data_IF_448476091219
#
_entry.id   IF_448476091219
#
_cell.length_a   1.000
_cell.length_b   1.000
_cell.length_c   1.000
_cell.angle_alpha   90.00
_cell.angle_beta   90.00
_cell.angle_gamma   90.00
#
_symmetry.space_group_name_H-M   'P 1'
#
loop_
_entity.id
_entity.type
_entity.pdbx_description
1 polymer ?
#
# COMPACT_ATOMS: atom_id res chain seq x y z
N UNK A 1 -79.16 21.26 114.91
CA UNK A 1 -78.83 22.34 113.99
C UNK A 1 -77.29 21.58 113.28
N UNK A 2 -76.53 21.18 114.30
CA UNK A 2 -75.02 20.91 113.48
C UNK A 2 -74.79 19.57 113.00
N UNK A 3 -76.08 18.79 112.72
CA UNK A 3 -75.89 17.62 112.07
C UNK A 3 -75.75 17.86 110.88
N UNK A 4 -76.86 18.70 110.06
CA UNK A 4 -77.12 19.06 108.48
C UNK A 4 -76.01 20.03 108.04
N UNK A 5 -75.36 20.66 108.69
CA UNK A 5 -74.00 21.65 108.18
C UNK A 5 -72.87 20.80 108.05
N UNK A 6 -72.58 19.38 108.52
CA UNK A 6 -71.70 18.24 108.18
C UNK A 6 -71.91 17.55 106.77
N UNK A 7 -73.33 17.18 107.08
CA UNK A 7 -73.43 16.11 105.93
C UNK A 7 -73.62 17.15 104.72
N UNK A 8 -73.78 18.18 104.29
CA UNK A 8 -74.48 19.45 103.32
C UNK A 8 -72.57 19.30 102.56
N UNK A 9 -71.99 19.32 103.64
CA UNK A 9 -69.91 19.83 103.62
C UNK A 9 -69.83 18.33 102.82
N UNK A 10 -69.80 17.32 103.71
CA UNK A 10 -69.67 16.03 102.84
C UNK A 10 -69.81 15.35 102.06
N UNK A 11 -71.32 16.03 101.69
CA UNK A 11 -72.11 15.96 100.23
C UNK A 11 -71.33 16.93 99.01
N UNK A 12 -70.63 18.28 99.28
CA UNK A 12 -70.28 18.80 98.90
C UNK A 12 -68.90 18.64 98.05
N UNK A 13 -67.79 18.19 98.95
CA UNK A 13 -66.81 17.74 99.18
C UNK A 13 -66.60 16.16 98.28
N UNK A 14 -67.77 15.43 98.07
CA UNK A 14 -67.91 14.04 97.18
C UNK A 14 -68.48 14.31 96.43
N UNK A 15 -68.98 15.61 96.04
CA UNK A 15 -69.21 16.33 94.17
C UNK A 15 -68.45 17.04 93.74
N UNK A 16 -67.32 16.89 95.08
CA UNK A 16 -66.37 17.84 94.39
C UNK A 16 -64.77 16.73 93.49
N UNK A 17 -64.83 15.76 95.13
CA UNK A 17 -64.19 14.67 94.28
C UNK A 17 -64.73 13.79 93.15
N UNK A 18 -65.91 13.47 92.65
CA UNK A 18 -66.71 13.01 91.64
C UNK A 18 -66.01 13.70 90.28
N UNK A 19 -66.34 15.43 90.40
CA UNK A 19 -65.97 16.08 89.44
C UNK A 19 -64.29 16.02 89.15
N UNK A 20 -63.34 16.21 90.05
CA UNK A 20 -61.56 15.71 89.85
C UNK A 20 -61.61 14.26 89.64
N UNK A 21 -62.21 13.27 89.52
CA UNK A 21 -62.33 11.84 89.28
C UNK A 21 -62.81 12.05 87.97
N UNK A 22 -63.58 12.60 87.27
CA UNK A 22 -64.40 12.66 85.86
C UNK A 22 -62.86 13.49 84.74
N UNK A 23 -62.29 14.69 85.49
CA UNK A 23 -61.20 15.37 84.88
C UNK A 23 -60.23 14.67 85.01
N UNK A 24 -59.69 13.79 85.75
CA UNK A 24 -58.24 12.89 86.05
C UNK A 24 -58.44 12.00 85.02
N UNK A 25 -59.74 11.19 84.69
CA UNK A 25 -59.89 10.10 83.49
C UNK A 25 -60.18 10.80 82.31
N UNK A 26 -60.69 11.55 82.13
CA UNK A 26 -60.74 12.95 80.74
C UNK A 26 -58.95 12.92 80.42
N UNK A 27 -58.00 13.47 81.23
CA UNK A 27 -56.53 13.48 81.12
C UNK A 27 -56.33 12.39 80.91
N UNK A 28 -56.34 11.54 81.32
CA UNK A 28 -55.76 10.06 81.35
C UNK A 28 -55.95 9.67 80.11
N UNK A 29 -56.97 9.90 79.36
CA UNK A 29 -57.92 9.69 77.75
C UNK A 29 -56.91 10.14 77.23
N UNK A 30 -56.91 11.68 77.31
CA UNK A 30 -55.93 12.21 75.82
C UNK A 30 -54.38 11.94 76.38
N UNK A 31 -54.01 11.77 77.23
CA UNK A 31 -52.47 11.19 77.50
C UNK A 31 -52.60 9.65 76.27
N UNK A 32 -53.43 9.09 76.77
CA UNK A 32 -52.98 7.46 76.16
C UNK A 32 -53.23 7.67 74.50
N UNK A 33 -54.06 8.56 73.98
CA UNK A 33 -54.42 8.58 72.98
C UNK A 33 -52.75 9.78 72.39
N UNK A 34 -52.77 10.42 72.83
CA UNK A 34 -51.18 10.99 72.34
C UNK A 34 -50.21 10.11 72.50
N UNK A 35 -49.72 9.05 73.19
CA UNK A 35 -48.87 7.91 73.09
C UNK A 35 -49.24 7.04 72.19
N UNK A 36 -50.36 6.58 72.02
CA UNK A 36 -50.90 6.01 70.63
C UNK A 36 -50.34 6.83 69.62
N UNK A 37 -50.94 8.35 69.18
CA UNK A 37 -50.34 9.19 67.73
C UNK A 37 -49.00 8.95 68.27
N UNK A 38 -48.37 9.21 68.94
CA UNK A 38 -46.71 9.45 69.11
C UNK A 38 -45.89 7.68 68.58
N UNK A 39 -46.75 6.70 69.18
CA UNK A 39 -45.90 5.43 68.13
C UNK A 39 -46.43 5.05 67.21
N UNK A 40 -47.62 5.40 66.48
CA UNK A 40 -48.14 5.77 64.88
C UNK A 40 -47.11 6.34 64.42
N UNK A 41 -46.61 7.67 64.65
CA UNK A 41 -45.84 8.78 64.22
C UNK A 41 -44.29 8.04 64.24
N UNK A 42 -43.97 7.09 65.28
CA UNK A 42 -42.49 6.58 65.63
C UNK A 42 -42.31 5.23 64.44
N UNK A 43 -43.63 4.86 63.91
CA UNK A 43 -43.45 3.57 63.12
C UNK A 43 -43.67 4.36 61.52
N UNK A 44 -44.03 4.92 61.33
CA UNK A 44 -44.17 5.72 59.78
C UNK A 44 -42.82 6.21 59.73
N UNK A 45 -42.23 6.70 60.67
CA UNK A 45 -40.78 7.53 60.27
C UNK A 45 -39.54 6.28 60.66
N UNK A 46 -40.02 4.94 61.56
CA UNK A 46 -39.20 4.24 61.18
C UNK A 46 -39.26 3.29 59.68
N UNK A 47 -40.25 3.58 58.66
CA UNK A 47 -40.83 2.75 57.69
C UNK A 47 -39.90 3.89 56.30
N UNK A 48 -40.37 5.27 56.59
CA UNK A 48 -39.74 5.93 55.77
C UNK A 48 -37.93 6.08 55.75
N UNK A 49 -37.29 5.62 57.34
CA UNK A 49 -35.86 5.23 56.81
C UNK A 49 -35.33 3.84 56.58
N UNK A 50 -36.43 2.94 56.38
CA UNK A 50 -35.50 1.85 55.78
C UNK A 50 -35.78 2.06 54.59
N UNK A 51 -36.80 2.36 53.91
CA UNK A 51 -37.17 2.70 52.31
C UNK A 51 -36.08 3.52 52.01
N UNK A 52 -35.77 4.61 52.52
CA UNK A 52 -34.32 5.66 52.26
C UNK A 52 -32.92 4.84 52.30
N UNK A 53 -32.98 4.10 53.42
CA UNK A 53 -31.82 3.35 53.50
C UNK A 53 -31.60 2.09 52.20
N UNK A 54 -33.14 1.27 51.86
CA UNK A 54 -32.94 0.45 50.99
C UNK A 54 -32.30 0.84 49.42
N UNK A 55 -33.33 2.46 49.45
CA UNK A 55 -32.71 3.31 48.24
C UNK A 55 -31.20 3.59 48.08
N UNK A 56 -31.02 4.22 49.28
CA UNK A 56 -29.08 4.19 49.12
C UNK A 56 -28.53 3.03 48.95
N UNK A 57 -28.46 2.12 49.45
CA UNK A 57 -27.49 1.37 49.48
C UNK A 57 -28.31 0.73 48.11
N UNK A 58 -28.95 0.60 46.89
CA UNK A 58 -29.58 0.44 45.70
C UNK A 58 -28.48 1.00 44.99
N UNK A 59 -28.83 2.42 45.16
CA UNK A 59 -27.93 3.58 44.02
C UNK A 59 -26.48 3.29 44.28
N UNK A 60 -25.83 2.90 45.88
CA UNK A 60 -24.27 2.69 45.88
C UNK A 60 -23.69 1.60 44.53
N UNK A 61 -24.57 0.35 45.09
CA UNK A 61 -24.90 -0.92 44.66
C UNK A 61 -24.22 -0.69 42.65
N UNK A 62 -24.80 -0.08 42.49
CA UNK A 62 -25.45 0.64 40.71
C UNK A 62 -23.82 2.10 40.65
N UNK A 63 -23.56 2.26 41.34
CA UNK A 63 -22.59 3.28 40.95
C UNK A 63 -21.33 2.39 41.23
N UNK A 64 -20.93 1.43 42.22
CA UNK A 64 -19.89 0.54 42.14
C UNK A 64 -19.92 -0.36 40.89
N UNK A 65 -20.84 -0.60 40.27
CA UNK A 65 -21.31 -0.94 39.01
C UNK A 65 -20.76 -0.42 37.71
N UNK A 66 -21.04 0.83 37.45
CA UNK A 66 -20.75 1.85 36.85
C UNK A 66 -19.14 2.13 36.64
N UNK A 67 -18.62 2.08 37.97
CA UNK A 67 -16.83 2.49 38.15
C UNK A 67 -16.60 1.45 37.57
N UNK A 68 -16.84 -0.06 37.62
CA UNK A 68 -16.35 -1.51 37.62
C UNK A 68 -16.12 -0.79 36.53
N UNK A 69 -17.40 -0.49 35.61
CA UNK A 69 -17.71 -0.72 33.94
C UNK A 69 -17.13 0.20 33.23
N UNK A 70 -16.75 1.50 33.64
CA UNK A 70 -15.70 2.45 33.56
C UNK A 70 -13.91 1.75 33.66
N UNK A 71 -13.99 1.16 34.46
CA UNK A 71 -12.33 1.13 34.28
C UNK A 71 -11.73 -0.02 33.58
N UNK A 72 -12.75 -0.57 33.39
CA UNK A 72 -12.75 -2.01 31.83
C UNK A 72 -12.56 -1.63 30.97
N UNK A 73 -13.68 -0.43 30.56
CA UNK A 73 -13.48 0.28 29.31
C UNK A 73 -12.30 1.28 29.17
N UNK A 74 -11.64 1.83 30.30
CA UNK A 74 -10.62 2.58 29.97
C UNK A 74 -9.06 1.27 30.11
N UNK A 75 -9.19 0.64 30.31
CA UNK A 75 -8.09 -0.53 30.10
C UNK A 75 -8.48 -1.10 28.91
N UNK A 76 -9.15 -1.53 28.28
CA UNK A 76 -9.44 -1.87 26.92
C UNK A 76 -9.12 -0.94 25.85
N UNK A 77 -9.84 0.03 26.20
CA UNK A 77 -9.05 1.28 25.55
C UNK A 77 -7.50 1.76 25.43
N UNK A 78 -7.10 1.54 26.78
CA UNK A 78 -5.34 1.61 26.91
C UNK A 78 -4.60 0.33 25.87
N UNK A 79 -4.98 -0.39 25.79
CA UNK A 79 -4.71 -1.85 25.41
C UNK A 79 -4.86 -1.69 23.90
N UNK A 80 -5.61 -1.07 23.22
CA UNK A 80 -6.15 -1.25 22.13
C UNK A 80 -5.28 0.19 21.15
N UNK A 81 -4.99 1.30 22.34
CA UNK A 81 -4.41 2.44 21.66
C UNK A 81 -2.81 1.89 21.63
N UNK A 82 -2.18 0.87 22.32
CA UNK A 82 -0.67 0.12 22.38
C UNK A 82 -0.97 -0.43 21.78
N UNK A 83 -1.80 -1.35 20.77
CA UNK A 83 -1.47 -2.31 19.60
C UNK A 83 -1.57 -1.50 18.42
N UNK A 84 -2.54 -0.25 18.33
CA UNK A 84 -2.88 1.20 17.15
C UNK A 84 -1.19 1.22 17.01
N UNK A 85 -0.36 1.80 18.21
CA UNK A 85 0.95 2.10 18.12
C UNK A 85 2.05 1.44 17.27
N UNK A 86 1.80 -0.06 18.18
CA UNK A 86 3.30 -0.66 17.44
C UNK A 86 2.41 -1.23 16.36
N UNK A 87 0.97 -1.36 15.75
CA UNK A 87 0.98 -1.49 14.07
C UNK A 87 1.08 -0.01 13.75
N UNK A 88 1.33 0.97 13.83
CA UNK A 88 1.68 2.09 13.74
C UNK A 88 3.77 2.35 13.44
N UNK A 89 3.87 1.68 13.95
CA UNK A 89 5.16 1.65 13.91
C UNK A 89 5.77 0.66 13.17
N UNK A 90 5.31 -0.75 13.10
CA UNK A 90 5.67 -1.77 12.07
C UNK A 90 5.05 -1.01 10.49
N UNK A 91 3.70 -0.67 10.12
CA UNK A 91 3.88 -0.28 9.28
C UNK A 91 4.47 1.27 8.61
N UNK A 92 4.50 1.83 9.28
CA UNK A 92 5.62 2.93 9.21
C UNK A 92 6.94 2.38 9.09
N UNK A 93 7.88 1.33 9.51
CA UNK A 93 9.14 0.51 8.79
C UNK A 93 8.84 -0.13 7.39
N UNK A 94 8.20 -0.83 7.36
CA UNK A 94 7.50 -1.76 6.07
C UNK A 94 7.18 -0.51 4.83
N UNK A 95 6.47 0.85 5.18
CA UNK A 95 6.78 1.90 4.07
C UNK A 95 7.92 2.15 3.89
N UNK A 96 9.05 2.37 4.38
CA UNK A 96 10.20 2.82 4.43
C UNK A 96 11.07 2.28 3.64
N UNK A 97 11.20 0.76 4.10
CA UNK A 97 11.64 -0.27 3.39
C UNK A 97 11.37 -0.51 1.98
N UNK A 98 10.04 -0.50 2.06
CA UNK A 98 9.55 -0.39 0.35
C UNK A 98 10.30 0.76 -0.21
N UNK A 99 9.81 1.83 -0.04
CA UNK A 99 10.50 3.20 -0.20
C UNK A 99 12.22 2.75 -0.80
N UNK A 100 12.83 2.92 0.65
CA UNK A 100 14.12 2.40 -0.19
C UNK A 100 14.21 0.96 -1.38
N UNK A 101 13.29 0.40 -1.70
CA UNK A 101 13.71 -0.68 -2.38
C UNK A 101 12.58 -0.44 -3.95
N UNK A 102 12.30 0.35 -3.79
CA UNK A 102 11.17 1.28 -4.81
C UNK A 102 12.84 1.87 -5.29
N UNK A 103 13.16 3.12 -4.75
CA UNK A 103 14.03 3.73 -5.44
C UNK A 103 15.46 2.86 -5.84
N UNK A 104 15.96 2.30 -5.13
CA UNK A 104 17.50 1.48 -5.74
C UNK A 104 16.33 0.50 -6.78
N UNK A 105 15.56 -0.38 -6.99
CA UNK A 105 14.74 -0.70 -8.28
C UNK A 105 14.67 0.28 -9.44
N UNK A 106 14.28 1.57 -9.04
CA UNK A 106 14.50 2.25 -10.08
C UNK A 106 15.48 2.59 -10.54
N UNK A 107 16.50 2.97 -9.55
CA UNK A 107 17.86 3.27 -10.25
C UNK A 107 18.58 2.39 -11.06
N UNK A 108 18.45 0.73 -10.96
CA UNK A 108 18.53 -0.27 -11.70
C UNK A 108 18.12 -0.15 -12.87
N UNK A 109 16.54 -0.18 -13.11
CA UNK A 109 15.65 -0.05 -14.33
C UNK A 109 16.61 1.34 -15.07
N UNK A 110 16.76 2.23 -14.51
CA UNK A 110 17.09 3.61 -15.36
C UNK A 110 18.58 2.73 -16.03
N UNK A 111 19.38 2.41 -15.50
CA UNK A 111 20.52 1.70 -15.92
C UNK A 111 20.51 1.07 -16.86
N UNK A 112 19.71 -0.33 -16.25
CA UNK A 112 18.93 -0.99 -17.72
C UNK A 112 18.95 -0.64 -18.74
N UNK A 113 17.73 0.57 -18.98
CA UNK A 113 17.06 1.25 -19.69
C UNK A 113 18.47 2.24 -20.69
N UNK A 114 19.04 2.78 -19.81
CA UNK A 114 20.11 3.27 -20.71
C UNK A 114 21.58 2.34 -21.46
N UNK A 115 22.01 1.34 -20.90
CA UNK A 115 22.54 0.52 -21.56
C UNK A 115 21.88 -0.19 -22.38
N UNK A 116 20.40 -0.42 -22.30
CA UNK A 116 19.99 -0.64 -23.84
C UNK A 116 19.47 0.11 -24.43
N UNK A 117 19.37 0.99 -24.33
CA UNK A 117 19.63 2.65 -25.82
C UNK A 117 20.85 2.85 -26.28
N UNK A 118 21.57 2.90 -25.54
CA UNK A 118 23.35 3.11 -25.62
C UNK A 118 23.28 1.67 -27.06
N UNK A 119 23.10 0.41 -26.53
CA UNK A 119 22.85 -0.53 -27.08
C UNK A 119 22.11 -0.60 -28.51
N UNK A 120 21.19 -0.11 -28.71
CA UNK A 120 20.26 0.38 -30.11
C UNK A 120 20.59 1.14 -30.93
N UNK A 121 21.26 2.22 -30.08
CA UNK A 121 22.15 3.11 -30.62
C UNK A 121 23.48 3.01 -31.63
N UNK A 122 24.02 2.35 -30.91
CA UNK A 122 25.34 1.06 -31.38
C UNK A 122 24.69 0.74 -32.39
N UNK A 123 24.19 0.12 -32.45
CA UNK A 123 23.46 -1.05 -33.70
C UNK A 123 22.94 -0.03 -34.56
N UNK A 124 22.13 0.81 -34.38
CA UNK A 124 21.28 1.63 -35.37
C UNK A 124 22.34 2.61 -36.02
N UNK A 125 23.84 3.16 -35.69
CA UNK A 125 24.79 3.95 -36.03
C UNK A 125 25.65 2.66 -37.33
N UNK A 126 25.84 1.22 -36.74
CA UNK A 126 26.49 0.54 -37.40
C UNK A 126 25.32 0.39 -38.80
N UNK A 127 23.87 -0.41 -38.32
CA UNK A 127 23.10 -0.11 -39.52
C UNK A 127 23.47 0.67 -40.57
N UNK A 128 23.52 1.89 -40.11
CA UNK A 128 23.69 3.20 -41.31
C UNK A 128 25.02 3.40 -41.54
N UNK A 129 25.96 2.80 -41.21
CA UNK A 129 27.48 2.90 -42.13
C UNK A 129 27.36 1.74 -43.00
N UNK A 130 26.85 0.70 -42.75
CA UNK A 130 27.04 -0.41 -43.24
C UNK A 130 26.73 -0.31 -44.90
N UNK A 131 25.56 0.74 -45.35
CA UNK A 131 25.74 0.69 -47.00
C UNK A 131 26.89 1.73 -47.60
N UNK A 132 27.20 2.29 -46.94
CA UNK A 132 28.23 3.23 -47.39
C UNK A 132 30.28 2.79 -47.36
N UNK A 133 30.06 1.56 -46.64
CA UNK A 133 31.00 0.51 -46.36
C UNK A 133 31.04 -0.57 -47.55
N UNK A 134 29.80 -0.92 -48.05
CA UNK A 134 29.31 -1.80 -49.27
C UNK A 134 29.92 -0.91 -50.65
N UNK A 135 29.21 0.35 -50.50
CA UNK A 135 29.63 1.01 -51.54
C UNK A 135 30.75 1.06 -52.56
N UNK A 136 31.76 1.62 -51.04
CA UNK A 136 33.31 0.94 -51.09
C UNK A 136 34.21 -0.25 -51.56
N UNK A 137 33.30 -1.57 -51.19
CA UNK A 137 33.35 -2.22 -51.44
C UNK A 137 33.23 -2.77 -53.49
N UNK A 138 32.27 -1.84 -53.98
CA UNK A 138 31.91 -1.93 -55.34
C UNK A 138 32.83 -1.28 -56.38
N UNK A 139 33.45 -0.44 -55.56
CA UNK A 139 34.64 0.27 -56.31
C UNK A 139 36.04 -0.30 -56.62
N UNK A 140 36.03 -1.79 -56.56
CA UNK A 140 37.49 -2.24 -56.67
C UNK A 140 37.03 -2.94 -57.84
N UNK A 141 38.12 -3.00 -58.75
CA UNK A 141 38.07 -3.93 -60.58
C UNK A 141 37.28 -5.36 -59.96
N UNK A 142 36.40 -5.95 -60.66
CA UNK A 142 35.87 -7.58 -60.44
C UNK A 142 37.12 -8.55 -61.36
N UNK A 143 37.46 -9.22 -60.32
CA UNK A 143 38.32 -9.94 -60.53
C UNK A 143 37.81 -11.84 -60.00
N UNK A 144 37.12 -12.30 -61.22
CA UNK A 144 36.74 -13.90 -61.26
C UNK A 144 35.19 -13.70 -60.51
N UNK A 145 34.31 -14.61 -60.59
CA UNK A 145 33.39 -15.03 -61.15
C UNK A 145 32.92 -15.42 -59.40
N UNK A 146 33.52 -15.58 -58.41
CA UNK A 146 33.58 -15.49 -56.72
C UNK A 146 32.85 -13.95 -56.63
N UNK A 147 33.60 -13.36 -57.01
CA UNK A 147 33.17 -11.61 -56.78
C UNK A 147 31.77 -11.26 -57.22
N UNK A 148 31.19 -11.90 -57.98
CA UNK A 148 29.88 -11.67 -58.50
C UNK A 148 28.75 -11.91 -57.04
N UNK A 149 29.52 -13.27 -56.73
CA UNK A 149 27.97 -13.96 -55.72
C UNK A 149 28.38 -13.12 -54.53
N UNK A 150 29.84 -12.75 -53.87
CA UNK A 150 29.73 -11.90 -52.52
C UNK A 150 28.76 -10.79 -52.74
N UNK A 151 29.01 -9.84 -54.33
CA UNK A 151 28.19 -8.56 -54.57
C UNK A 151 26.90 -8.59 -54.10
N UNK A 152 26.36 -10.10 -54.29
CA UNK A 152 24.83 -10.33 -54.30
C UNK A 152 24.55 -10.46 -53.07
N UNK A 153 25.60 -11.63 -52.39
CA UNK A 153 25.03 -11.86 -50.78
C UNK A 153 25.77 -10.30 -50.08
N UNK A 154 25.99 -9.16 -50.36
CA UNK A 154 26.96 -8.13 -50.05
C UNK A 154 24.92 -7.23 -49.97
N UNK A 155 24.51 -7.28 -51.08
CA UNK A 155 23.36 -6.62 -51.22
C UNK A 155 22.66 -7.20 -50.42
N UNK A 156 22.32 -8.53 -50.64
CA UNK A 156 21.06 -8.83 -49.81
C UNK A 156 21.49 -8.61 -48.53
N UNK A 157 22.05 -8.32 -47.78
CA UNK A 157 23.24 -8.38 -46.30
C UNK A 157 22.35 -6.96 -45.94
N UNK A 158 22.83 -5.97 -46.89
CA UNK A 158 22.41 -4.59 -46.95
C UNK A 158 21.17 -4.09 -47.40
N UNK A 159 19.89 -4.68 -48.17
CA UNK A 159 18.64 -4.48 -48.06
C UNK A 159 17.87 -5.58 -46.35
N UNK A 160 18.58 -6.33 -45.91
CA UNK A 160 18.04 -6.45 -44.43
C UNK A 160 17.92 -6.09 -43.28
N UNK A 161 19.69 -5.40 -43.62
CA UNK A 161 20.14 -4.45 -42.59
C UNK A 161 18.76 -3.13 -42.90
N UNK A 162 18.48 -2.65 -43.81
CA UNK A 162 17.40 -1.54 -44.64
C UNK A 162 16.06 -1.53 -43.65
N UNK A 163 15.71 -3.19 -43.87
CA UNK A 163 14.60 -3.71 -43.14
C UNK A 163 14.31 -3.77 -41.36
N UNK A 164 15.65 -4.18 -41.49
CA UNK A 164 16.22 -4.18 -39.60
C UNK A 164 15.64 -2.84 -39.06
N UNK A 165 16.16 -1.73 -39.75
CA UNK A 165 16.69 -0.31 -39.41
C UNK A 165 14.90 -0.04 -39.29
N UNK A 166 13.98 -0.52 -40.53
CA UNK A 166 12.60 0.27 -40.68
C UNK A 166 11.87 -0.19 -39.14
N UNK A 167 12.02 -1.81 -38.99
CA UNK A 167 11.15 -2.25 -37.72
C UNK A 167 11.87 -1.86 -36.25
N UNK A 168 13.26 -1.26 -36.31
CA UNK A 168 13.56 -0.53 -35.06
C UNK A 168 12.74 0.89 -34.87
N UNK A 169 12.88 1.66 -35.93
CA UNK A 169 12.43 2.91 -36.08
C UNK A 169 10.65 2.66 -35.52
N UNK A 170 10.09 1.79 -36.31
CA UNK A 170 8.69 1.40 -36.26
C UNK A 170 8.48 1.01 -34.70
N UNK A 171 9.14 0.32 -34.24
CA UNK A 171 9.10 -0.41 -32.38
C UNK A 171 9.26 0.86 -31.71
N UNK A 172 10.00 1.62 -32.11
CA UNK A 172 10.24 2.53 -31.42
C UNK A 172 9.23 3.87 -31.19
N UNK A 173 8.80 4.21 -32.27
CA UNK A 173 7.36 5.00 -32.58
C UNK A 173 6.67 3.91 -31.76
N UNK A 174 5.84 2.97 -31.85
CA UNK A 174 5.10 2.38 -30.97
C UNK A 174 4.79 2.34 -29.59
N UNK A 175 6.21 2.15 -29.16
CA UNK A 175 6.74 2.55 -27.21
C UNK A 175 6.79 3.40 -26.98
N UNK A 176 6.87 4.45 -28.12
CA UNK A 176 6.79 6.08 -27.71
C UNK A 176 5.32 6.65 -27.79
N UNK A 177 4.61 5.94 -28.53
CA UNK A 177 2.60 5.90 -28.78
C UNK A 177 2.28 5.51 -27.06
N UNK A 178 2.59 3.98 -26.50
CA UNK A 178 2.28 3.40 -25.58
C UNK A 178 1.97 4.50 -24.16
N UNK A 179 3.64 4.95 -24.14
CA UNK A 179 3.73 5.59 -23.26
C UNK A 179 3.14 7.11 -22.99
N UNK A 180 3.07 7.52 -24.14
CA UNK A 180 2.06 9.04 -24.50
C UNK A 180 0.74 8.57 -24.01
N UNK A 181 0.60 7.60 -24.30
CA UNK A 181 -1.49 6.53 -23.92
C UNK A 181 -1.45 6.47 -22.06
N UNK A 182 -0.10 6.10 -21.43
CA UNK A 182 -0.07 5.88 -19.97
C UNK A 182 0.04 7.02 -19.66
N UNK A 183 0.75 7.93 -19.76
CA UNK A 183 0.85 9.33 -19.35
C UNK A 183 -0.30 10.31 -19.44
N UNK A 184 -1.41 10.29 -20.10
CA UNK A 184 -2.67 10.55 -20.68
C UNK A 184 -3.57 9.56 -19.64
N UNK A 185 -3.61 8.36 -19.34
CA UNK A 185 -4.56 7.75 -18.75
C UNK A 185 -4.38 8.01 -17.49
N UNK A 186 -2.94 8.34 -17.18
CA UNK A 186 -2.36 8.34 -15.32
C UNK A 186 -2.55 9.89 -15.08
N UNK A 187 -3.20 10.53 -15.87
CA UNK A 187 -3.52 12.21 -15.77
C UNK A 187 -4.69 12.20 -15.34
N UNK A 188 -5.84 11.49 -16.19
CA UNK A 188 -7.25 11.97 -16.27
C UNK A 188 -7.95 10.61 -14.86
N UNK A 189 -6.84 9.54 -14.35
CA UNK A 189 -6.71 8.78 -12.88
C UNK A 189 -6.88 9.98 -12.04
N UNK A 190 -5.52 10.60 -12.13
CA UNK A 190 -5.45 11.67 -10.99
C UNK A 190 -6.52 12.43 -10.87
N UNK A 191 -6.83 13.24 -11.60
CA UNK A 191 -7.90 14.23 -11.83
C UNK A 191 -9.30 13.68 -11.09
N UNK A 192 -9.30 12.38 -11.64
CA UNK A 192 -10.87 11.69 -11.26
C UNK A 192 -11.20 11.14 -9.79
N UNK A 193 -9.70 10.71 -9.61
CA UNK A 193 -9.63 10.63 -7.71
C UNK A 193 -9.43 11.56 -7.18
N UNK A 194 -8.98 12.57 -7.53
CA UNK A 194 -8.98 13.85 -6.32
C UNK A 194 -10.29 14.45 -6.46
N UNK A 195 -11.22 14.71 -7.59
CA UNK A 195 -12.77 15.09 -7.40
C UNK A 195 -13.36 13.96 -6.68
N UNK A 196 -13.15 13.01 -7.14
CA UNK A 196 -14.29 11.64 -6.46
C UNK A 196 -13.82 11.96 -4.74
N UNK A 197 -12.75 12.19 -4.53
CA UNK A 197 -12.35 12.23 -2.46
C UNK A 197 -12.68 13.45 -2.20
N UNK A 198 -12.69 14.84 -2.74
CA UNK A 198 -13.34 15.83 -2.44
C UNK A 198 -14.72 15.90 -2.56
N UNK A 199 -15.50 15.06 -3.36
CA UNK A 199 -16.90 15.04 -3.16
C UNK A 199 -17.49 14.51 -1.87
N UNK A 200 -16.65 12.87 -1.60
CA UNK A 200 -16.87 12.48 -0.43
C UNK A 200 -16.49 13.09 0.83
N UNK A 201 -15.60 14.08 1.08
CA UNK A 201 -15.45 14.69 2.18
C UNK A 201 -16.33 15.90 2.29
N UNK A 202 -16.70 16.67 1.09
CA UNK A 202 -18.16 17.57 1.58
C UNK A 202 -19.19 16.87 1.80
N UNK A 203 -19.44 15.76 1.85
CA UNK A 203 -20.16 15.12 1.89
C UNK A 203 -20.41 14.40 3.08
N UNK A 204 -19.45 13.73 3.55
CA UNK A 204 -19.07 13.53 5.39
C UNK A 204 -19.18 15.17 5.68
N UNK A 205 -18.85 16.25 5.73
CA UNK A 205 -18.89 17.30 6.36
C UNK A 205 -20.38 17.56 5.98
N UNK A 206 -21.24 18.04 5.13
CA UNK A 206 -22.21 17.88 5.40
C UNK A 206 -23.09 17.15 6.35
N UNK A 207 -22.89 15.69 6.38
CA UNK A 207 -23.73 14.83 7.31
C UNK A 207 -23.03 15.52 8.70
N UNK A 208 -21.81 16.05 9.04
CA UNK A 208 -21.56 16.16 10.66
C UNK A 208 -22.11 17.45 10.63
N UNK A 209 -22.45 18.23 9.97
CA UNK A 209 -22.99 19.59 10.16
C UNK A 209 -24.70 19.42 10.44
N UNK A 210 -25.11 18.80 9.61
CA UNK A 210 -25.91 18.25 10.04
C UNK A 210 -26.44 17.68 11.13
N UNK A 211 -25.68 16.69 11.79
CA UNK A 211 -25.90 15.52 12.73
C UNK A 211 -25.68 16.70 14.24
N UNK A 212 -25.06 17.99 13.96
CA UNK A 212 -24.79 18.70 15.13
C UNK A 212 -25.56 19.94 14.94
N UNK A 213 -26.10 20.19 13.84
CA UNK A 213 -27.52 21.00 13.83
C UNK A 213 -28.97 20.47 14.26
N UNK A 214 -28.70 19.18 14.18
CA UNK A 214 -30.49 18.59 15.10
C UNK A 214 -30.25 18.23 16.29
N UNK A 215 -30.57 19.39 17.52
CA UNK A 215 -30.90 18.80 18.51
C UNK A 215 -31.88 18.30 19.03
N UNK A 216 -32.79 18.31 17.79
CA UNK A 216 -34.41 18.21 18.17
C UNK A 216 -34.28 16.36 17.24
N UNK A 217 -35.36 15.46 17.47
CA UNK A 217 -35.20 14.47 16.43
C UNK A 217 -36.06 14.86 15.26
N UNK A 218 -36.05 15.69 14.92
CA UNK A 218 -36.80 16.49 13.70
C UNK A 218 -36.51 15.02 12.15
N UNK A 219 -37.25 14.38 12.08
CA UNK A 219 -37.74 13.37 11.28
C UNK A 219 -37.64 13.95 9.40
N UNK A 220 -37.33 14.85 9.45
CA UNK A 220 -37.26 15.92 7.99
C UNK A 220 -35.62 15.86 8.09
N UNK A 221 -35.10 15.96 9.08
CA UNK A 221 -33.20 16.45 8.79
C UNK A 221 -32.64 14.94 9.27
N UNK A 222 -33.62 14.18 9.80
CA UNK A 222 -32.95 12.19 9.62
C UNK A 222 -33.35 11.93 8.28
N UNK A 223 -33.87 12.01 7.67
CA UNK A 223 -34.40 11.46 6.22
C UNK A 223 -33.16 12.18 5.02
N UNK A 224 -32.48 13.35 5.01
CA UNK A 224 -32.14 14.03 4.82
C UNK A 224 -30.54 13.56 5.10
N UNK A 225 -30.27 13.17 6.37
CA UNK A 225 -29.41 12.67 6.47
C UNK A 225 -28.88 11.00 5.98
N UNK A 226 -29.86 10.44 6.02
CA UNK A 226 -30.19 9.07 5.46
C UNK A 226 -29.14 8.61 4.38
N UNK A 227 -30.83 10.02 3.46
CA UNK A 227 -30.37 10.20 1.96
C UNK A 227 -28.80 10.85 1.58
N UNK A 228 -27.98 11.18 2.50
CA UNK A 228 -26.67 11.60 2.47
C UNK A 228 -25.75 10.32 2.44
N UNK A 229 -26.28 9.93 3.50
CA UNK A 229 -25.42 8.88 3.77
C UNK A 229 -25.04 7.79 3.00
N UNK A 230 -26.79 7.15 2.24
CA UNK A 230 -26.84 6.54 0.77
C UNK A 230 -26.01 7.25 -0.27
N UNK A 231 -26.45 8.44 -0.71
CA UNK A 231 -25.28 9.06 -1.51
C UNK A 231 -23.67 8.86 -1.32
N UNK A 232 -23.27 8.82 0.09
CA UNK A 232 -21.97 8.30 0.14
C UNK A 232 -21.28 7.39 -0.04
N UNK A 233 -21.74 6.35 0.59
CA UNK A 233 -22.42 4.66 0.00
C UNK A 233 -21.99 4.64 -1.34
N UNK A 234 -22.82 5.13 -2.14
CA UNK A 234 -22.90 5.01 -3.34
C UNK A 234 -21.68 5.63 -4.33
N UNK A 235 -21.10 6.72 -3.47
CA UNK A 235 -19.90 6.93 -4.25
C UNK A 235 -18.57 6.25 -4.14
N UNK A 236 -18.68 5.60 -2.20
CA UNK A 236 -17.60 5.08 -2.07
C UNK A 236 -17.52 3.45 -2.80
N UNK A 237 -18.29 2.81 -3.28
CA UNK A 237 -18.73 2.13 -3.27
C UNK A 237 -17.57 1.76 -4.79
N UNK A 238 -17.88 2.57 -6.24
CA UNK A 238 -17.12 2.07 -6.85
C UNK A 238 -15.39 2.68 -6.69
N UNK A 239 -15.33 3.37 -6.64
CA UNK A 239 -13.86 3.90 -5.67
C UNK A 239 -13.01 2.58 -5.47
N UNK A 240 -13.59 2.11 -4.53
CA UNK A 240 -13.03 0.46 -3.55
C UNK A 240 -13.20 -0.70 -4.50
N UNK A 241 -14.26 -0.70 -5.08
CA UNK A 241 -14.40 -1.77 -6.60
C UNK A 241 -13.47 -1.30 -7.65
N UNK A 242 -13.12 -0.46 -8.11
CA UNK A 242 -11.77 0.13 -8.47
C UNK A 242 -10.47 0.33 -8.36
N UNK A 243 -10.50 -0.10 -7.18
CA UNK A 243 -9.08 -0.34 -6.30
C UNK A 243 -8.94 -2.02 -5.97
N UNK A 244 -9.93 -2.49 -5.80
CA UNK A 244 -9.84 -4.06 -5.91
C UNK A 244 -9.17 -4.35 -7.13
N UNK A 245 -10.05 -3.93 -8.40
CA UNK A 245 -9.68 -4.15 -9.40
C UNK A 245 -8.24 -4.14 -10.12
N UNK A 246 -8.31 -2.55 -9.38
CA UNK A 246 -6.44 -2.51 -9.97
C UNK A 246 -5.34 -3.61 -9.30
N UNK A 247 -5.80 -3.58 -7.90
CA UNK A 247 -4.93 -4.67 -7.33
C UNK A 247 -4.85 -5.87 -8.17
N UNK A 248 -6.21 -6.38 -8.43
CA UNK A 248 -6.14 -7.85 -9.10
C UNK A 248 -5.29 -7.60 -10.96
N UNK A 249 -5.45 -6.34 -11.58
CA UNK A 249 -4.74 -6.13 -12.86
C UNK A 249 -3.07 -6.49 -12.34
N UNK A 250 -2.67 -5.55 -11.08
CA UNK A 250 -1.24 -5.35 -11.02
C UNK A 250 -0.66 -7.44 -10.88
N UNK A 251 -1.21 -7.74 -10.42
CA UNK A 251 -0.94 -8.87 -9.78
C UNK A 251 -1.37 -9.91 -11.02
N UNK A 252 -2.15 -9.51 -12.33
CA UNK A 252 -2.00 -10.11 -13.32
C UNK A 252 -0.94 -10.34 -14.31
N UNK A 253 -0.42 -8.82 -14.11
CA UNK A 253 0.18 -8.39 -14.57
C UNK A 253 1.92 -8.92 -14.58
N UNK A 254 1.95 -8.75 -13.32
CA UNK A 254 3.30 -9.35 -12.88
C UNK A 254 3.20 -10.57 -12.77
N UNK A 255 2.14 -11.63 -12.92
CA UNK A 255 1.99 -13.09 -13.49
C UNK A 255 2.34 -13.16 -14.73
N UNK A 256 1.99 -12.46 -15.46
CA UNK A 256 1.99 -12.69 -17.19
C UNK A 256 3.57 -12.16 -17.94
N UNK A 257 3.97 -11.19 -16.75
CA UNK A 257 5.98 -10.57 -16.94
C UNK A 257 6.23 -11.60 -16.99
N UNK A 258 6.31 -12.30 -15.52
CA UNK A 258 7.09 -13.56 -15.24
C UNK A 258 7.15 -14.98 -15.83
N UNK A 259 5.79 -14.92 -16.74
CA UNK A 259 5.74 -15.90 -17.70
C UNK A 259 6.30 -15.97 -18.97
N UNK A 260 6.39 -14.04 -19.25
CA UNK A 260 7.30 -13.61 -20.35
C UNK A 260 8.50 -13.58 -20.17
N UNK A 261 9.29 -13.50 -19.01
CA UNK A 261 10.41 -13.92 -18.32
C UNK A 261 10.98 -15.39 -19.01
N UNK A 262 10.06 -16.39 -17.92
CA UNK A 262 10.45 -17.96 -18.18
C UNK A 262 10.69 -18.28 -19.44
N UNK A 263 9.17 -17.72 -20.53
CA UNK A 263 9.42 -18.00 -21.25
C UNK A 263 10.99 -17.31 -22.78
N UNK A 264 11.00 -16.32 -22.41
CA UNK A 264 12.23 -15.77 -23.00
C UNK A 264 13.48 -16.64 -22.28
N UNK A 265 13.58 -17.09 -21.18
CA UNK A 265 14.91 -17.91 -20.66
C UNK A 265 15.20 -19.02 -21.05
N UNK A 266 13.65 -19.47 -21.32
CA UNK A 266 13.48 -20.57 -22.15
C UNK A 266 14.05 -20.38 -23.27
N UNK A 267 13.69 -19.91 -24.22
CA UNK A 267 14.08 -19.45 -24.96
C UNK A 267 15.51 -19.28 -25.57
N UNK A 268 16.15 -18.70 -24.65
CA UNK A 268 17.81 -18.39 -24.59
C UNK A 268 18.48 -19.37 -23.96
N UNK A 269 18.05 -20.68 -23.28
CA UNK A 269 18.39 -21.66 -23.45
C UNK A 269 18.50 -22.96 -24.30
N UNK A 270 17.10 -22.63 -24.55
CA UNK A 270 17.23 -23.76 -26.19
C UNK A 270 17.81 -23.56 -27.24
N UNK A 271 18.07 -22.08 -27.57
CA UNK A 271 19.08 -22.08 -28.46
C UNK A 271 20.61 -21.76 -28.16
N UNK A 272 20.83 -22.33 -27.09
CA UNK A 272 22.57 -22.43 -26.64
C UNK A 272 22.91 -24.15 -26.71
N UNK A 273 21.93 -24.52 -26.91
CA UNK A 273 22.17 -25.62 -27.39
C UNK A 273 22.04 -26.32 -28.71
N UNK A 274 21.51 -25.50 -29.61
CA UNK A 274 22.25 -25.65 -31.14
C UNK A 274 23.22 -25.60 -31.41
N UNK A 275 24.04 -26.48 -31.58
CA UNK A 275 25.69 -26.44 -32.34
C UNK A 275 25.38 -25.78 -33.65
N UNK A 276 26.91 -25.46 -33.48
CA UNK A 276 27.18 -24.27 -35.11
C UNK A 276 27.74 -25.05 -35.83
N UNK A 277 27.04 -26.34 -36.53
CA UNK A 277 27.42 -27.06 -37.39
C UNK A 277 26.40 -26.94 -38.56
N UNK A 278 25.35 -26.27 -38.51
CA UNK A 278 24.39 -27.02 -39.50
C UNK A 278 24.26 -25.64 -40.38
N UNK A 279 23.52 -25.61 -41.90
CA UNK A 279 23.12 -24.58 -42.84
C UNK A 279 22.84 -23.12 -41.94
N UNK A 280 22.13 -23.25 -41.03
CA UNK A 280 21.66 -21.66 -39.67
C UNK A 280 22.61 -21.66 -39.18
N UNK A 281 23.64 -20.76 -38.81
CA UNK A 281 24.33 -20.47 -38.20
C UNK A 281 23.99 -19.69 -36.82
N UNK A 282 23.56 -19.47 -35.59
CA UNK A 282 23.38 -18.85 -34.75
C UNK A 282 24.26 -17.73 -34.43
N UNK A 283 24.48 -16.48 -34.09
CA UNK A 283 25.71 -15.54 -33.92
C UNK A 283 25.19 -15.14 -32.44
N UNK A 284 26.11 -15.71 -31.82
CA UNK A 284 25.78 -14.84 -30.14
C UNK A 284 26.66 -13.45 -30.22
N UNK A 285 26.28 -12.69 -29.17
CA UNK A 285 26.48 -11.27 -29.12
C UNK A 285 27.76 -11.84 -28.01
N UNK A 286 29.47 -11.53 -28.40
CA UNK A 286 30.13 -11.81 -27.59
C UNK A 286 31.02 -12.84 -27.61
N UNK A 287 30.70 -13.66 -28.38
CA UNK A 287 30.78 -15.06 -29.38
C UNK A 287 32.33 -14.63 -30.55
N UNK A 288 33.71 -15.09 -29.83
CA UNK A 288 34.26 -14.83 -31.10
C UNK A 288 34.68 -16.06 -31.67
N UNK A 289 35.09 -16.06 -32.87
CA UNK A 289 35.60 -17.12 -34.18
C UNK A 289 36.70 -17.82 -33.44
N UNK A 290 37.31 -18.87 -33.48
CA UNK A 290 38.55 -19.19 -33.19
C UNK A 290 39.41 -19.14 -34.56
N UNK A 291 39.66 -19.08 -35.37
CA UNK A 291 39.93 -19.02 -36.69
C UNK A 291 41.03 -17.74 -36.82
N UNK A 292 40.75 -16.87 -36.71
CA UNK A 292 41.42 -15.63 -36.85
C UNK A 292 42.26 -15.74 -35.40
N UNK A 293 42.34 -16.20 -34.27
CA UNK A 293 43.56 -16.73 -33.28
C UNK A 293 43.92 -17.66 -33.17
N UNK A 294 43.91 -18.61 -33.83
CA UNK A 294 44.58 -19.65 -34.43
C UNK A 294 45.16 -19.06 -35.75
N UNK A 295 45.11 -18.35 -36.68
CA UNK A 295 46.02 -17.95 -37.79
C UNK A 295 46.91 -16.82 -37.02
N UNK A 296 46.83 -16.32 -35.72
CA UNK A 296 47.36 -15.29 -35.21
C UNK A 296 48.59 -15.98 -34.41
N UNK A 297 47.78 -17.07 -33.57
CA UNK A 297 48.88 -18.17 -33.21
C UNK A 297 49.83 -19.04 -33.87
N UNK A 298 49.70 -19.13 -35.04
CA UNK A 298 50.25 -20.16 -35.85
C UNK A 298 51.73 -19.44 -36.79
N UNK A 299 51.75 -18.09 -36.34
CA UNK A 299 53.11 -17.17 -37.07
C UNK A 299 54.39 -17.71 -35.55
N UNK A 300 53.96 -17.76 -34.38
CA UNK A 300 54.51 -17.47 -33.52
C UNK A 300 54.80 -19.14 -32.73
N UNK A 301 54.08 -20.07 -32.74
CA UNK A 301 54.01 -21.27 -32.23
C UNK A 301 53.54 -22.09 -33.00
N UNK A 302 54.07 -23.68 -33.16
CA UNK A 302 53.69 -24.76 -33.83
C UNK A 302 52.18 -25.51 -33.43
N UNK A 303 53.14 -26.73 -32.46
CA UNK A 303 52.16 -28.01 -31.65
C UNK A 303 51.15 -27.12 -30.75
N UNK A 304 51.55 -25.84 -30.16
CA UNK A 304 50.65 -25.23 -29.19
C UNK A 304 49.46 -24.03 -29.70
N UNK A 305 49.80 -23.92 -30.80
CA UNK A 305 49.52 -22.64 -31.63
C UNK A 305 47.69 -22.72 -31.36
N UNK A 306 47.07 -24.14 -31.28
CA UNK A 306 45.95 -24.56 -31.06
C UNK A 306 44.95 -24.02 -30.02
N UNK A 307 45.64 -25.27 -29.13
CA UNK A 307 45.46 -24.65 -27.35
C UNK A 307 45.63 -23.17 -27.06
N UNK A 308 46.89 -22.66 -27.49
CA UNK A 308 47.05 -20.75 -27.02
C UNK A 308 46.09 -20.12 -27.56
N UNK A 309 45.60 -20.12 -29.07
CA UNK A 309 44.37 -19.58 -29.93
C UNK A 309 43.07 -19.96 -28.92
N UNK A 310 42.55 -21.08 -28.54
CA UNK A 310 41.27 -21.21 -27.72
C UNK A 310 41.48 -20.85 -26.39
N UNK A 311 42.33 -20.46 -25.81
CA UNK A 311 42.77 -20.07 -24.17
C UNK A 311 42.83 -18.39 -25.05
N UNK A 312 43.08 -17.83 -25.14
CA UNK A 312 42.88 -16.31 -26.00
C UNK A 312 41.62 -16.10 -26.07
N UNK A 313 41.04 -16.70 -26.97
CA UNK A 313 40.14 -16.78 -27.38
C UNK A 313 38.96 -16.84 -26.79
N UNK A 314 39.16 -17.78 -25.45
CA UNK A 314 38.74 -17.60 -24.15
C UNK A 314 38.63 -16.48 -23.22
N UNK A 315 39.71 -16.27 -23.14
CA UNK A 315 40.13 -15.00 -22.13
C UNK A 315 39.18 -13.46 -22.78
N UNK A 316 39.51 -13.64 -23.89
CA UNK A 316 38.71 -12.31 -24.29
C UNK A 316 36.76 -12.53 -24.55
N UNK A 317 36.29 -13.15 -24.37
CA UNK A 317 34.51 -13.63 -24.95
C UNK A 317 34.84 -13.45 -23.03
N UNK A 318 35.54 -13.78 -21.81
CA UNK A 318 35.31 -13.08 -20.95
C UNK A 318 35.27 -12.01 -20.31
N UNK A 319 36.31 -11.29 -20.76
CA UNK A 319 36.34 -9.60 -21.21
C UNK A 319 35.13 -8.79 -21.96
N UNK A 320 34.86 -9.55 -22.57
CA UNK A 320 33.56 -9.13 -23.68
C UNK A 320 32.45 -9.17 -22.50
N UNK A 321 32.62 -10.13 -21.75
CA UNK A 321 31.04 -10.14 -20.92
C UNK A 321 30.78 -9.02 -19.91
N UNK A 322 32.14 -7.82 -19.70
CA UNK A 322 32.25 -6.83 -18.70
C UNK A 322 31.51 -5.85 -19.79
N UNK A 323 30.68 -4.80 -19.43
CA UNK A 323 30.25 -3.68 -20.24
C UNK A 323 31.11 -2.91 -20.52
N UNK A 324 32.13 -2.73 -19.01
CA UNK A 324 33.12 -1.81 -19.20
C UNK A 324 34.23 -2.29 -19.24
N UNK A 325 34.25 -3.05 -20.39
CA UNK A 325 35.98 -3.40 -20.77
C UNK A 325 35.87 -3.44 -22.20
N UNK A 326 37.07 -2.29 -22.47
CA UNK A 326 37.45 -1.74 -24.11
C UNK A 326 38.77 -2.33 -24.50
N UNK A 327 39.13 -3.00 -25.22
CA UNK A 327 40.12 -3.90 -25.81
C UNK A 327 41.32 -2.47 -26.44
N UNK A 328 40.88 -1.84 -26.52
CA UNK A 328 41.35 -0.75 -26.85
C UNK A 328 41.97 0.71 -25.71
N UNK A 329 43.14 1.08 -25.40
CA UNK A 329 43.38 2.04 -24.28
C UNK A 329 44.12 3.10 -25.68
N UNK A 330 43.42 4.24 -25.73
CA UNK A 330 44.01 5.28 -25.96
C UNK A 330 45.59 6.15 -24.99
N UNK A 331 46.44 5.48 -25.75
CA UNK A 331 47.72 6.35 -24.79
C UNK A 331 48.34 7.34 -26.00
N UNK A 332 48.99 8.61 -25.05
CA UNK A 332 49.86 9.41 -25.62
C UNK A 332 50.87 9.15 -25.85
N UNK A 333 51.73 8.81 -26.86
CA UNK A 333 53.16 8.95 -27.24
C UNK A 333 53.61 10.39 -28.27
N UNK A 334 54.24 10.67 -27.86
CA UNK A 334 55.18 11.85 -28.65
C UNK A 334 53.88 13.23 -29.16
N UNK A 335 52.78 13.11 -28.20
CA UNK A 335 51.88 14.47 -28.40
C UNK A 335 50.72 13.38 -29.50
N UNK A 336 50.81 12.29 -30.18
CA UNK A 336 50.20 11.58 -30.76
C UNK A 336 49.54 10.33 -30.00
N UNK A 337 47.66 10.97 -30.29
CA UNK A 337 46.92 9.61 -29.82
C UNK A 337 46.82 8.60 -30.26
N UNK A 338 47.80 7.65 -29.86
CA UNK A 338 47.49 5.47 -30.78
C UNK A 338 46.63 4.92 -29.37
N UNK A 339 46.21 4.47 -30.57
CA UNK A 339 44.93 3.40 -30.14
C UNK A 339 46.05 2.00 -29.39
N UNK A 340 46.36 1.46 -28.57
CA UNK A 340 47.12 0.02 -28.26
C UNK A 340 45.83 -0.77 -27.63
N UNK A 341 46.28 -2.24 -28.02
CA UNK A 341 45.24 -2.99 -27.58
C UNK A 341 46.03 -3.40 -26.11
N UNK A 342 44.82 -3.64 -25.03
CA UNK A 342 45.13 -3.22 -23.47
C UNK A 342 46.12 -4.45 -23.16
#
# INVERSE_FOLDING_TARGET
MMNNSYEESLSKQSDAIGRLGKEIQNQNQKFIDLEHKHVEKAVVMSKLIAELAENINSRQKTLLEMDHKYNESVNMTMMLMDEGDTLHEVSHREHEQISKEHKESKVLNDLLHKNFTESLQKYTIRLRTWPSIGRLVQSYPPNATQISSLQVAAMKQIDDCKNALKLVEDLKRQKGNIYAKIIRIEKQLDVKQKLGLLDIEKLKGSIIELKYQSYDEDAEVLKVIDDLKKDLRDKEQPLQDLNALNQTRIIKERKSNNKLWEARKELVEGLKGLSSHGNVRLKRMGELGTRPFLEGMKKNYNEEAEKRASELCSLWEEYLKDPDWHPFKVIRVEGKEKLCLR
#
